data_IF_719784134742
#
_entry.id   IF_719784134742
#
_cell.length_a   1.000
_cell.length_b   1.000
_cell.length_c   1.000
_cell.angle_alpha   90.00
_cell.angle_beta   90.00
_cell.angle_gamma   90.00
#
_symmetry.space_group_name_H-M   'P 1'
#
loop_
_entity.id
_entity.type
_entity.pdbx_description
1 polymer ?
#
# COMPACT_ATOMS: atom_id res chain seq x y z
N UNK A 1 -7.25 12.77 -3.89
CA UNK A 1 -6.17 13.54 -2.98
C UNK A 1 -6.10 14.74 -2.46
N UNK A 2 -6.01 15.44 -3.19
CA UNK A 2 -5.64 17.21 -3.39
C UNK A 2 -6.66 17.50 -2.07
N UNK A 3 -8.11 17.39 -2.46
CA UNK A 3 -9.32 17.78 -1.37
C UNK A 3 -9.10 16.67 0.06
N UNK A 4 -8.04 15.73 0.19
CA UNK A 4 -8.10 15.08 1.47
C UNK A 4 -7.07 15.73 2.34
N UNK A 5 -5.89 16.15 1.10
CA UNK A 5 -4.49 16.45 2.23
C UNK A 5 -4.41 17.95 3.17
N UNK A 6 -3.83 17.28 4.11
CA UNK A 6 -3.51 17.98 5.18
C UNK A 6 -4.96 18.31 6.23
N UNK A 7 -5.80 17.55 5.66
CA UNK A 7 -7.29 17.44 6.22
C UNK A 7 -7.03 16.42 6.64
N UNK A 8 -6.80 15.16 6.32
CA UNK A 8 -7.21 13.47 7.45
C UNK A 8 -5.78 12.62 6.61
N UNK A 9 -6.02 11.60 7.34
CA UNK A 9 -4.85 10.72 6.85
C UNK A 9 -5.84 9.94 5.74
N UNK A 10 -4.80 9.18 4.99
CA UNK A 10 -5.13 8.23 4.17
C UNK A 10 -4.30 6.99 4.40
N UNK A 11 -4.93 6.11 4.35
CA UNK A 11 -4.74 4.75 4.20
C UNK A 11 -4.43 3.83 2.97
N UNK A 12 -3.59 3.10 2.52
CA UNK A 12 -3.09 2.23 0.93
C UNK A 12 -3.17 0.95 1.92
N UNK A 13 -3.89 0.09 1.78
CA UNK A 13 -3.24 -1.44 1.57
C UNK A 13 -3.46 -2.02 0.32
N UNK A 14 -2.29 -2.63 0.11
CA UNK A 14 -1.77 -2.99 -1.26
C UNK A 14 -1.00 -3.98 -0.90
N UNK A 15 -1.04 -5.29 -1.75
CA UNK A 15 -0.48 -6.30 -2.20
C UNK A 15 1.23 -6.38 -2.44
N UNK A 16 1.28 -5.18 -2.92
CA UNK A 16 2.68 -5.12 -3.18
C UNK A 16 3.54 -3.90 -2.95
N UNK A 17 4.45 -4.20 -2.44
CA UNK A 17 5.65 -3.00 -2.14
C UNK A 17 5.55 -1.95 -2.98
N UNK A 18 6.11 -1.06 -2.61
CA UNK A 18 5.97 0.89 -3.78
C UNK A 18 6.94 0.96 -4.63
N UNK A 19 8.12 -0.53 -4.51
CA UNK A 19 8.66 -0.28 -5.72
C UNK A 19 8.62 -0.86 -7.02
N UNK A 20 7.61 -1.68 -7.03
CA UNK A 20 6.28 -2.72 -8.00
C UNK A 20 4.86 -1.44 -8.11
N UNK A 21 5.23 -0.81 -7.85
CA UNK A 21 3.56 0.18 -8.04
C UNK A 21 3.65 0.78 -9.26
N UNK A 22 4.95 1.77 -10.05
CA UNK A 22 5.00 2.48 -11.07
C UNK A 22 4.78 1.76 -12.13
N UNK A 23 5.24 0.42 -12.39
CA UNK A 23 5.04 -0.58 -13.83
C UNK A 23 3.71 -1.09 -13.60
N UNK A 24 3.22 -1.26 -12.13
CA UNK A 24 1.57 -1.84 -12.10
C UNK A 24 0.58 -0.69 -12.47
N UNK A 25 0.83 0.39 -12.36
CA UNK A 25 0.27 1.51 -12.35
C UNK A 25 0.44 1.59 -14.42
N UNK A 26 1.19 1.04 -15.19
CA UNK A 26 1.48 1.28 -16.06
C UNK A 26 2.53 1.83 -16.98
N UNK A 27 3.14 2.40 -16.16
CA UNK A 27 4.54 3.32 -15.98
C UNK A 27 4.54 4.10 -16.83
N UNK A 28 3.71 4.83 -16.83
CA UNK A 28 3.73 5.96 -17.85
C UNK A 28 3.61 7.67 -16.33
N UNK A 29 3.74 8.60 -17.12
CA UNK A 29 3.53 9.63 -16.43
C UNK A 29 1.83 10.21 -15.69
N UNK A 30 1.51 9.17 -15.95
CA UNK A 30 0.08 9.06 -14.98
C UNK A 30 0.33 8.73 -14.13
N UNK A 31 1.16 7.38 -13.52
CA UNK A 31 1.66 6.67 -12.46
C UNK A 31 2.81 7.72 -11.98
N UNK A 32 3.36 8.11 -12.03
CA UNK A 32 4.27 9.52 -11.69
C UNK A 32 3.46 10.16 -11.21
N UNK A 33 2.66 10.99 -11.57
CA UNK A 33 1.29 11.87 -11.00
C UNK A 33 1.01 11.20 -9.66
N UNK A 34 0.33 9.99 -10.09
CA UNK A 34 -0.11 9.28 -8.61
C UNK A 34 0.58 8.82 -7.33
N UNK A 35 2.10 8.37 -7.67
CA UNK A 35 3.22 7.96 -6.39
C UNK A 35 3.58 9.61 -6.33
N UNK A 36 4.09 11.13 -6.79
CA UNK A 36 4.63 12.09 -6.74
C UNK A 36 3.47 12.38 -5.42
N UNK A 37 2.03 12.03 -5.52
CA UNK A 37 1.13 12.39 -4.63
C UNK A 37 1.20 11.69 -3.24
N UNK A 38 1.27 10.21 -3.66
CA UNK A 38 1.60 8.95 -2.29
C UNK A 38 2.70 9.07 -1.50
N UNK A 39 3.82 9.17 -2.26
CA UNK A 39 4.85 8.48 -1.09
C UNK A 39 5.58 9.11 -0.80
N UNK A 40 5.87 10.90 -1.02
CA UNK A 40 6.43 12.17 0.13
C UNK A 40 5.92 12.23 1.29
N UNK A 41 4.61 12.36 1.36
CA UNK A 41 3.86 12.11 2.84
C UNK A 41 3.61 11.29 3.52
N UNK A 42 3.87 10.03 2.91
CA UNK A 42 3.58 8.56 3.41
C UNK A 42 4.56 8.20 4.40
N UNK A 43 4.18 7.45 5.40
CA UNK A 43 4.45 6.08 6.07
C UNK A 43 3.95 4.98 5.86
N UNK A 44 5.40 4.22 5.11
CA UNK A 44 5.29 2.88 4.34
C UNK A 44 5.35 1.81 5.75
N UNK A 45 4.04 1.06 5.85
CA UNK A 45 4.67 -0.23 6.62
C UNK A 45 4.59 -1.62 6.16
N UNK A 46 5.58 -2.26 6.11
CA UNK A 46 5.60 -3.70 4.91
C UNK A 46 5.06 -4.23 6.01
N UNK A 47 3.98 -5.73 5.65
CA UNK A 47 3.59 -6.49 6.21
C UNK A 47 4.12 -7.91 5.57
N UNK A 48 4.98 -8.66 6.49
CA UNK A 48 5.49 -9.46 5.54
C UNK A 48 5.63 -10.76 6.64
N UNK A 49 5.71 -12.27 6.35
CA UNK A 49 5.84 -13.75 6.86
C UNK A 49 5.20 -14.20 6.01
N UNK A 50 5.43 -15.46 6.22
CA UNK A 50 5.73 -16.69 5.44
C UNK A 50 4.17 -17.54 5.21
N UNK A 51 3.11 -17.46 6.73
CA UNK A 51 2.36 -17.87 6.80
C UNK A 51 0.87 -16.86 6.94
N UNK A 52 -0.54 -17.01 6.39
CA UNK A 52 -0.96 -16.26 6.30
C UNK A 52 -1.98 -15.68 7.60
N UNK A 53 -2.39 -15.01 7.86
CA UNK A 53 -2.96 -15.03 9.63
C UNK A 53 -4.07 -15.72 9.49
N UNK A 54 -4.76 -15.86 7.62
CA UNK A 54 -6.01 -16.81 7.86
C UNK A 54 -5.49 -18.55 8.24
N UNK A 55 -4.81 -18.67 7.47
CA UNK A 55 -4.26 -20.27 7.93
C UNK A 55 -3.85 -19.94 9.88
N UNK A 56 -3.30 -19.32 10.21
CA UNK A 56 -2.37 -19.10 11.55
C UNK A 56 -4.04 -19.24 12.48
N UNK A 57 -5.07 -18.50 12.10
CA UNK A 57 -6.01 -18.37 12.74
C UNK A 57 -7.12 -20.04 12.53
N UNK A 58 -7.01 -20.54 11.87
CA UNK A 58 -7.57 -21.92 11.57
C UNK A 58 -7.06 -23.17 12.17
N UNK A 59 -5.78 -22.83 12.79
CA UNK A 59 -4.74 -23.83 13.93
C UNK A 59 -5.69 -23.59 15.30
N UNK A 60 -6.48 -22.95 15.88
CA UNK A 60 -6.75 -22.68 17.12
C UNK A 60 -8.20 -23.52 17.18
N UNK A 61 -7.08 -24.82 17.83
CA UNK A 61 -7.39 -26.20 18.25
C UNK A 61 -8.43 -26.13 19.29
N UNK A 62 -9.57 -26.36 19.37
CA UNK A 62 -10.64 -27.12 21.13
C UNK A 62 -9.68 -27.74 21.84
#
# INVERSE_FOLDING_TARGET
MEYRCGRASTVFCLQFVAEGWHERLGGSALADSILDRIIPSSYSMKIDGDVSMRQRKRVIKN
#
